data_IF_534508174868
#
_entry.id   IF_534508174868
#
_cell.length_a   1.000
_cell.length_b   1.000
_cell.length_c   1.000
_cell.angle_alpha   90.00
_cell.angle_beta   90.00
_cell.angle_gamma   90.00
#
_symmetry.space_group_name_H-M   'P 1'
#
loop_
_entity.id
_entity.type
_entity.pdbx_description
1 polymer ?
#
# COMPACT_ATOMS: atom_id res chain seq x y z
N UNK A 1 -1.34 -33.48 1.02
CA UNK A 1 -3.18 -34.12 0.99
C UNK A 1 -3.35 -32.83 -0.21
N UNK A 2 -4.24 -33.91 -1.36
CA UNK A 2 -4.81 -32.95 -2.51
C UNK A 2 -6.14 -32.04 -1.85
N UNK A 3 -5.90 -30.66 -2.05
CA UNK A 3 -6.91 -29.51 -1.66
C UNK A 3 -8.02 -30.01 -2.36
N UNK A 4 -9.26 -30.10 -1.25
CA UNK A 4 -10.69 -30.30 -1.83
C UNK A 4 -11.17 -29.24 -2.58
N UNK A 5 -11.26 -28.73 -3.48
CA UNK A 5 -11.99 -27.44 -4.41
C UNK A 5 -13.44 -26.91 -4.08
N UNK A 6 -14.12 -28.42 -3.61
CA UNK A 6 -15.54 -27.94 -2.78
C UNK A 6 -15.17 -27.37 -1.54
N UNK A 7 -14.11 -27.18 -0.87
CA UNK A 7 -14.32 -26.00 0.04
C UNK A 7 -13.87 -24.82 -0.22
N UNK A 8 -13.14 -24.35 -1.26
CA UNK A 8 -12.58 -23.03 -1.75
C UNK A 8 -14.06 -22.88 -2.41
N UNK A 9 -14.83 -23.68 -3.32
CA UNK A 9 -15.97 -23.38 -3.97
C UNK A 9 -17.12 -22.61 -2.40
N UNK A 10 -16.85 -23.78 -1.58
CA UNK A 10 -17.56 -23.19 0.32
C UNK A 10 -17.72 -22.22 1.01
N UNK A 11 -16.06 -22.36 0.32
CA UNK A 11 -15.69 -20.44 1.33
C UNK A 11 -16.96 -19.11 0.63
N UNK A 12 -17.45 -20.09 -0.44
CA UNK A 12 -19.08 -19.10 -0.40
C UNK A 12 -19.68 -18.98 0.24
N UNK A 13 -20.00 -20.00 1.54
CA UNK A 13 -20.70 -19.94 2.27
C UNK A 13 -20.39 -18.93 3.82
N UNK A 14 -19.50 -17.80 3.76
CA UNK A 14 -19.24 -16.30 4.31
C UNK A 14 -19.82 -15.51 3.54
N UNK A 15 -20.18 -16.00 2.03
CA UNK A 15 -20.95 -15.22 1.07
C UNK A 15 -22.28 -14.65 1.88
N UNK A 16 -22.27 -13.11 2.27
CA UNK A 16 -23.89 -12.98 2.26
C UNK A 16 -24.98 -13.13 1.04
N UNK A 17 -25.98 -13.81 1.86
CA UNK A 17 -26.61 -14.16 0.23
C UNK A 17 -26.51 -12.69 -0.81
N UNK A 18 -26.27 -12.76 -2.07
CA UNK A 18 -26.44 -11.93 -3.03
C UNK A 18 -27.65 -11.28 -3.25
N UNK A 19 -28.35 -10.00 -2.76
CA UNK A 19 -29.20 -9.76 -2.41
C UNK A 19 -30.49 -10.52 -3.49
N UNK A 20 -31.70 -10.93 -2.55
CA UNK A 20 -32.64 -11.72 -3.27
C UNK A 20 -33.13 -11.10 -4.02
N UNK A 21 -33.62 -11.94 -5.75
CA UNK A 21 -33.95 -10.98 -6.82
C UNK A 21 -35.25 -10.70 -6.04
N UNK A 22 -35.55 -9.20 -6.29
CA UNK A 22 -36.35 -8.48 -5.81
C UNK A 22 -36.07 -7.22 -4.73
N UNK A 23 -34.76 -7.37 -4.23
CA UNK A 23 -34.70 -6.02 -3.55
C UNK A 23 -33.23 -5.33 -3.11
N UNK A 24 -32.84 -4.45 -4.17
CA UNK A 24 -31.18 -3.93 -4.72
C UNK A 24 -30.68 -2.83 -3.93
N UNK A 25 -32.85 -2.01 -3.58
CA UNK A 25 -32.25 -0.85 -3.09
C UNK A 25 -32.54 -0.52 -1.36
N UNK A 26 -31.21 -0.21 -0.94
CA UNK A 26 -31.44 -0.20 0.68
C UNK A 26 -32.76 0.93 0.47
N UNK A 27 -33.68 0.97 1.01
CA UNK A 27 -34.90 2.69 1.06
C UNK A 27 -34.79 2.89 2.15
N UNK A 28 -35.01 4.45 1.96
CA UNK A 28 -35.24 5.07 3.67
C UNK A 28 -36.36 4.25 4.36
N UNK A 29 -36.04 4.19 5.36
CA UNK A 29 -36.97 3.30 6.38
C UNK A 29 -38.18 4.22 7.26
N UNK A 30 -39.41 4.65 7.66
CA UNK A 30 -40.22 5.52 8.18
C UNK A 30 -40.13 7.12 7.77
N UNK A 31 -39.88 7.39 6.95
CA UNK A 31 -39.71 8.56 6.61
C UNK A 31 -38.68 9.27 7.02
N UNK A 32 -37.71 8.55 7.31
CA UNK A 32 -36.13 9.24 7.77
C UNK A 32 -35.26 9.07 6.94
N UNK A 33 -34.54 9.85 6.65
CA UNK A 33 -33.61 10.08 5.39
C UNK A 33 -32.19 9.00 6.53
N UNK A 34 -32.65 7.52 6.62
CA UNK A 34 -31.82 6.67 7.15
C UNK A 34 -31.91 5.46 6.31
N UNK A 35 -30.70 4.42 6.22
CA UNK A 35 -30.48 3.63 5.55
C UNK A 35 -29.39 2.40 6.29
N UNK A 36 -29.70 1.08 6.20
CA UNK A 36 -28.72 0.35 7.02
C UNK A 36 -28.84 -0.78 6.03
N UNK A 37 -27.70 -0.98 5.46
CA UNK A 37 -26.87 -1.98 5.30
C UNK A 37 -26.97 -3.59 5.53
N UNK A 38 -27.06 -4.41 4.90
CA UNK A 38 -26.54 -6.00 5.65
C UNK A 38 -25.31 -6.23 6.63
N UNK A 39 -25.60 -7.13 7.56
CA UNK A 39 -24.43 -6.83 8.40
C UNK A 39 -24.21 -8.76 8.72
N UNK A 40 -24.66 -9.67 7.74
CA UNK A 40 -25.31 -11.00 7.79
C UNK A 40 -23.49 -11.49 7.82
N UNK A 41 -22.87 -10.91 6.94
CA UNK A 41 -21.41 -11.26 7.19
C UNK A 41 -20.26 -10.31 7.51
N UNK A 42 -19.35 -11.19 8.62
CA UNK A 42 -18.75 -10.63 9.69
C UNK A 42 -17.70 -9.96 8.58
N UNK A 43 -16.94 -9.22 9.21
CA UNK A 43 -15.65 -8.59 9.10
C UNK A 43 -14.94 -9.48 9.25
N UNK A 44 -14.02 -9.17 8.45
CA UNK A 44 -12.25 -10.03 8.26
C UNK A 44 -11.48 -9.29 9.74
N UNK A 45 -11.31 -9.81 10.64
CA UNK A 45 -10.57 -9.54 11.49
C UNK A 45 -8.69 -9.75 11.57
N UNK A 46 -8.44 -9.34 10.48
CA UNK A 46 -7.10 -9.64 10.25
C UNK A 46 -6.12 -8.10 10.21
N UNK A 47 -4.99 -8.64 10.18
CA UNK A 47 -3.79 -7.62 9.71
C UNK A 47 -3.34 -7.74 7.88
N UNK A 48 -2.91 -6.88 7.22
CA UNK A 48 -2.01 -7.14 5.83
C UNK A 48 -1.41 -7.69 6.18
N UNK A 49 -0.21 -8.02 6.44
CA UNK A 49 0.06 -9.33 6.37
C UNK A 49 0.10 -10.68 6.81
N UNK A 50 -0.90 -10.78 8.12
CA UNK A 50 -1.53 -12.12 8.05
C UNK A 50 -2.52 -12.37 6.92
N UNK A 51 -3.19 -11.81 6.16
CA UNK A 51 -3.99 -11.83 5.03
C UNK A 51 -3.04 -12.41 3.86
N UNK A 52 -2.28 -11.38 3.41
CA UNK A 52 -0.82 -11.85 2.51
C UNK A 52 -0.29 -12.85 2.66
N UNK A 53 0.27 -13.30 4.05
CA UNK A 53 0.57 -14.96 4.15
C UNK A 53 -0.28 -15.80 4.05
N UNK A 54 -1.80 -15.79 4.62
CA UNK A 54 -2.58 -16.94 3.94
C UNK A 54 -2.36 -17.04 2.46
N UNK A 55 -3.00 -16.32 1.92
CA UNK A 55 -2.88 -16.06 0.31
C UNK A 55 -1.52 -16.50 -0.36
N UNK A 56 -0.41 -16.19 0.09
CA UNK A 56 1.16 -16.73 -0.10
C UNK A 56 1.09 -18.16 -0.31
N UNK A 57 0.41 -18.81 1.09
CA UNK A 57 0.63 -20.01 1.32
C UNK A 57 -0.27 -20.85 0.54
N UNK A 58 -1.49 -20.64 0.25
CA UNK A 58 -2.36 -20.94 -0.57
C UNK A 58 -1.99 -21.10 -1.87
N UNK A 59 -1.42 -20.02 -2.59
CA UNK A 59 -1.41 -19.80 -4.41
C UNK A 59 0.18 -18.97 -4.91
N UNK A 60 0.95 -19.65 -3.82
CA UNK A 60 3.00 -19.28 -4.06
C UNK A 60 2.72 -19.44 -5.51
N UNK A 61 2.78 -20.61 -6.10
CA UNK A 61 3.35 -20.55 -7.56
C UNK A 61 2.44 -19.82 -9.07
N UNK A 62 1.17 -19.49 -8.05
CA UNK A 62 0.21 -18.44 -9.00
C UNK A 62 0.89 -16.89 -9.59
N UNK A 63 0.48 -16.09 -10.42
CA UNK A 63 0.66 -14.91 -10.68
C UNK A 63 -0.12 -13.96 -9.82
N UNK A 64 0.76 -13.54 -8.98
CA UNK A 64 0.26 -12.53 -7.84
C UNK A 64 0.32 -10.49 -8.59
N UNK A 65 0.99 -10.23 -9.65
CA UNK A 65 1.05 -9.46 -10.39
C UNK A 65 1.58 -9.65 -11.77
N UNK A 66 0.72 -8.44 -12.65
CA UNK A 66 2.27 -8.66 -14.25
C UNK A 66 2.13 -6.88 -14.18
N UNK A 67 3.00 -6.50 -14.59
CA UNK A 67 3.51 -4.98 -14.82
C UNK A 67 4.52 -4.73 -16.08
N UNK A 68 3.16 -4.76 -17.39
CA UNK A 68 3.89 -5.06 -18.86
C UNK A 68 4.89 -4.17 -19.39
N UNK A 69 4.40 -3.04 -18.64
CA UNK A 69 5.96 -2.00 -19.41
C UNK A 69 6.89 -2.22 -19.03
N UNK A 70 7.35 -2.41 -17.70
CA UNK A 70 8.22 -2.87 -16.61
C UNK A 70 9.00 -4.04 -17.09
N UNK A 71 8.23 -5.25 -17.96
CA UNK A 71 8.60 -6.09 -18.41
C UNK A 71 8.84 -7.24 -16.95
N UNK A 72 7.82 -7.16 -15.60
CA UNK A 72 7.65 -7.46 -14.37
C UNK A 72 6.75 -8.37 -14.32
N UNK A 73 6.75 -9.42 -13.92
CA UNK A 73 5.77 -10.50 -13.05
C UNK A 73 6.47 -11.32 -11.97
N UNK A 74 5.26 -11.51 -11.04
CA UNK A 74 5.50 -12.15 -10.02
C UNK A 74 4.66 -12.77 -9.62
N UNK A 75 4.91 -14.35 -9.46
CA UNK A 75 4.14 -14.96 -8.42
C UNK A 75 4.00 -14.42 -6.94
N UNK A 76 3.13 -15.34 -6.07
CA UNK A 76 2.03 -14.80 -5.20
C UNK A 76 4.22 -15.42 -4.09
N UNK A 77 5.00 -16.23 -4.14
CA UNK A 77 5.71 -16.28 -3.50
C UNK A 77 6.94 -14.98 -3.82
N UNK A 78 7.34 -14.77 -5.35
CA UNK A 78 8.24 -13.81 -5.56
C UNK A 78 7.84 -12.52 -5.16
N UNK A 79 6.58 -12.32 -5.23
CA UNK A 79 6.10 -10.98 -4.46
C UNK A 79 6.34 -11.16 -2.82
N UNK A 80 6.15 -12.25 -2.31
CA UNK A 80 6.12 -11.76 -1.15
C UNK A 80 8.08 -11.86 -0.39
N UNK A 81 8.81 -12.52 -1.18
CA UNK A 81 10.56 -12.39 -1.05
C UNK A 81 11.21 -10.95 -1.14
N UNK A 82 10.29 -10.58 -2.73
CA UNK A 82 10.51 -8.80 -2.77
C UNK A 82 10.07 -7.94 -1.77
N UNK A 83 8.89 -8.39 -1.05
CA UNK A 83 7.95 -7.51 0.44
C UNK A 83 9.34 -7.71 1.27
N UNK A 84 9.61 -8.85 2.10
CA UNK A 84 10.12 -9.19 2.71
C UNK A 84 11.25 -8.45 2.79
N UNK A 85 11.86 -8.38 1.26
CA UNK A 85 13.59 -7.77 1.13
C UNK A 85 13.08 -6.35 1.43
N UNK A 86 12.42 -5.56 1.14
CA UNK A 86 12.24 -4.19 1.10
C UNK A 86 11.64 -3.95 2.96
N UNK A 87 11.19 -4.64 3.25
CA UNK A 87 10.36 -4.38 4.86
C UNK A 87 11.87 -4.46 5.67
N UNK A 88 13.05 -5.69 5.55
CA UNK A 88 14.18 -5.81 5.90
C UNK A 88 14.89 -4.81 5.90
N UNK A 89 14.99 -4.27 4.39
CA UNK A 89 15.84 -3.01 4.11
C UNK A 89 15.08 -1.67 4.98
N UNK A 90 13.77 -1.61 5.44
CA UNK A 90 13.20 -0.63 6.02
C UNK A 90 13.88 -0.57 7.49
N UNK A 91 13.56 -1.90 7.99
CA UNK A 91 14.37 -1.83 8.93
C UNK A 91 15.92 -1.46 9.09
N UNK A 92 17.24 -1.75 8.31
CA UNK A 92 18.12 -1.49 8.50
C UNK A 92 18.35 0.18 8.02
N UNK A 93 17.60 1.09 7.14
CA UNK A 93 17.45 2.29 7.04
C UNK A 93 16.92 2.71 8.76
N UNK A 94 16.58 2.22 9.70
CA UNK A 94 16.08 2.87 10.77
C UNK A 94 14.41 3.30 10.95
N UNK A 95 13.81 2.53 10.13
CA UNK A 95 12.59 2.94 10.43
C UNK A 95 12.08 1.83 11.30
N UNK A 96 10.75 2.24 11.75
CA UNK A 96 10.12 1.20 13.08
C UNK A 96 8.70 1.81 12.72
N UNK A 97 7.69 1.15 13.18
CA UNK A 97 6.51 1.06 13.50
C UNK A 97 5.91 2.34 13.94
N UNK A 98 4.73 2.53 13.17
CA UNK A 98 4.09 4.09 13.23
C UNK A 98 5.32 4.84 12.66
N UNK A 99 6.46 5.00 11.88
CA UNK A 99 7.02 5.74 10.89
C UNK A 99 5.78 6.30 9.61
N UNK A 100 6.16 7.45 9.29
CA UNK A 100 5.53 7.48 8.00
C UNK A 100 5.94 7.57 6.62
N UNK A 101 5.96 6.56 5.58
CA UNK A 101 6.97 6.90 4.61
C UNK A 101 5.91 7.22 3.21
N UNK A 102 6.41 8.34 2.77
CA UNK A 102 5.47 8.62 1.68
C UNK A 102 5.57 7.68 -0.01
N UNK A 103 5.00 7.25 -0.48
CA UNK A 103 5.07 7.18 -2.08
C UNK A 103 4.53 8.12 -2.89
N UNK A 104 5.42 8.68 -3.95
CA UNK A 104 5.02 9.14 -4.39
C UNK A 104 5.86 8.80 -6.23
N UNK A 105 4.68 8.28 -6.81
CA UNK A 105 5.40 7.10 -8.10
C UNK A 105 3.25 6.71 -9.07
N UNK A 106 3.96 7.39 -10.65
CA UNK A 106 2.69 6.08 -11.17
C UNK A 106 2.54 4.61 -10.99
N UNK A 107 1.99 4.05 -11.51
CA UNK A 107 1.71 2.46 -11.13
C UNK A 107 3.09 1.92 -11.73
N UNK A 108 3.24 1.39 -10.64
CA UNK A 108 4.58 1.11 -10.63
C UNK A 108 5.21 -0.51 -9.73
N UNK A 109 5.78 -1.44 -10.32
CA UNK A 109 5.88 -2.50 -9.33
C UNK A 109 6.44 -2.32 -8.18
N UNK A 110 7.41 -1.17 -8.26
CA UNK A 110 8.09 -0.98 -6.69
C UNK A 110 6.94 -0.23 -5.83
N UNK A 111 5.90 0.78 -6.08
CA UNK A 111 4.56 0.99 -5.65
C UNK A 111 4.15 -0.10 -4.75
N UNK A 112 3.97 -1.39 -5.31
CA UNK A 112 2.94 -2.43 -4.91
C UNK A 112 3.93 -3.11 -4.15
N UNK A 113 4.84 -3.44 -4.23
CA UNK A 113 6.09 -3.92 -2.92
C UNK A 113 6.26 -2.99 -1.74
N UNK A 114 6.15 -1.80 -2.07
CA UNK A 114 6.00 -0.65 -0.89
C UNK A 114 5.11 -0.90 -0.31
N UNK A 115 3.62 -0.92 -0.71
CA UNK A 115 2.68 -1.13 -0.21
C UNK A 115 2.65 -2.53 1.07
N UNK A 116 2.90 -3.10 0.28
CA UNK A 116 3.07 -4.70 1.49
C UNK A 116 4.17 -4.88 2.28
N UNK A 117 5.38 -3.69 1.63
CA UNK A 117 6.39 -4.11 2.94
C UNK A 117 6.20 -3.04 4.11
N UNK A 118 5.73 -1.84 3.56
CA UNK A 118 5.49 -1.06 5.17
C UNK A 118 4.28 -1.56 5.98
N UNK A 119 3.04 -2.47 5.26
CA UNK A 119 2.15 -3.21 6.28
C UNK A 119 3.21 -4.13 7.01
N UNK A 120 3.56 -4.65 6.50
CA UNK A 120 4.78 -5.61 7.02
C UNK A 120 5.20 -5.58 8.54
N UNK A 121 6.30 -4.30 8.69
CA UNK A 121 6.40 -3.83 9.79
C UNK A 121 5.89 -2.50 10.49
N UNK A 122 4.90 -2.61 9.94
CA UNK A 122 3.58 -1.34 10.52
C UNK A 122 4.18 -0.47 10.13
N UNK A 123 4.80 0.16 9.21
CA UNK A 123 5.27 1.54 9.24
C UNK A 123 3.79 1.99 8.12
N UNK A 124 3.17 3.46 8.66
CA UNK A 124 1.90 4.12 7.82
C UNK A 124 2.72 4.80 6.50
N UNK A 125 1.70 3.76 5.37
CA UNK A 125 1.82 4.15 4.04
C UNK A 125 1.11 5.71 3.78
N UNK A 126 1.76 6.42 3.28
CA UNK A 126 1.46 7.86 2.88
C UNK A 126 1.13 8.39 1.35
N UNK A 127 -0.17 7.77 1.26
CA UNK A 127 0.01 8.01 -0.51
C UNK A 127 0.03 9.07 -1.31
N UNK A 128 0.78 9.82 -2.16
CA UNK A 128 1.20 11.11 -2.55
C UNK A 128 0.69 10.92 -4.04
N UNK A 129 -0.53 11.85 -4.18
CA UNK A 129 -0.98 11.98 -5.62
C UNK A 129 0.70 12.30 -6.52
N UNK A 130 0.62 11.43 -7.65
CA UNK A 130 1.29 11.74 -8.56
C UNK A 130 1.65 13.34 -9.35
N UNK A 131 0.56 14.05 -9.34
CA UNK A 131 0.36 15.02 -10.01
C UNK A 131 0.36 16.34 -9.09
N UNK A 132 0.57 15.89 -8.07
CA UNK A 132 1.23 17.14 -6.85
C UNK A 132 2.44 17.93 -7.57
N UNK A 133 2.82 19.06 -7.59
CA UNK A 133 3.77 19.96 -7.55
C UNK A 133 4.40 20.38 -6.69
N UNK A 134 5.59 21.14 -6.36
CA UNK A 134 6.20 22.11 -5.13
C UNK A 134 5.07 22.16 -3.97
N UNK A 135 4.29 22.78 -4.23
CA UNK A 135 3.72 23.35 -3.39
C UNK A 135 2.48 22.49 -2.65
N UNK A 136 1.56 21.72 -3.20
CA UNK A 136 1.24 20.21 -2.61
C UNK A 136 1.96 18.97 -1.84
N UNK A 137 3.14 19.37 -2.26
CA UNK A 137 3.75 17.98 -1.87
C UNK A 137 4.46 18.54 -0.94
N UNK A 138 5.00 19.53 -0.64
CA UNK A 138 5.61 20.22 0.46
C UNK A 138 4.95 19.97 1.81
N UNK A 139 3.50 21.14 1.31
CA UNK A 139 1.94 20.74 2.46
C UNK A 139 2.00 19.19 2.89
N UNK A 140 1.84 17.96 2.08
CA UNK A 140 1.62 16.78 2.31
C UNK A 140 2.53 16.34 3.08
N UNK A 141 4.13 16.72 2.46
CA UNK A 141 5.18 16.11 3.32
C UNK A 141 5.48 16.43 5.13
N UNK A 142 5.19 17.62 5.06
CA UNK A 142 4.95 18.35 6.49
C UNK A 142 3.83 17.83 6.94
N UNK A 143 2.64 18.05 6.94
CA UNK A 143 1.60 17.83 7.61
C UNK A 143 0.92 16.48 8.27
N UNK A 144 1.85 15.59 7.35
CA UNK A 144 1.74 13.99 7.86
C UNK A 144 3.39 14.02 8.80
N UNK A 145 4.45 14.79 8.83
CA UNK A 145 5.41 14.45 9.52
C UNK A 145 6.53 12.94 8.99
N UNK A 146 6.43 13.05 7.21
CA UNK A 146 6.49 12.08 6.55
C UNK A 146 8.44 11.69 6.66
N UNK A 147 8.65 10.73 7.15
CA UNK A 147 10.51 10.69 7.71
C UNK A 147 11.42 10.38 6.18
N UNK A 148 10.05 9.02 5.81
CA UNK A 148 10.74 8.36 4.56
C UNK A 148 9.92 8.95 3.10
N UNK A 149 10.51 9.14 1.74
CA UNK A 149 9.50 9.22 0.95
C UNK A 149 10.40 8.24 -0.22
N UNK A 150 9.95 7.17 -0.72
CA UNK A 150 9.94 6.36 -1.99
C UNK A 150 9.01 7.10 -3.05
N UNK A 151 9.82 7.33 -3.86
CA UNK A 151 9.36 8.33 -5.40
C UNK A 151 10.17 7.61 -6.80
N UNK A 152 9.23 7.28 -8.06
CA UNK A 152 9.56 7.61 -9.31
C UNK A 152 10.76 8.53 -9.49
N UNK A 153 11.70 8.57 -10.29
CA UNK A 153 12.60 9.42 -11.10
C UNK A 153 11.41 10.67 -11.77
N UNK A 154 10.79 10.51 -12.81
CA UNK A 154 10.20 11.42 -13.62
C UNK A 154 8.53 9.94 -14.21
N UNK A 155 7.61 11.43 -14.35
CA UNK A 155 6.93 10.63 -15.42
C UNK A 155 6.03 11.87 -15.83
N UNK A 156 5.81 11.46 -17.52
CA UNK A 156 5.93 12.65 -18.51
C UNK A 156 6.32 14.02 -17.84
N UNK A 157 5.37 15.23 -17.83
CA UNK A 157 6.06 16.22 -18.08
C UNK A 157 6.37 16.53 -15.94
N UNK A 158 6.13 15.96 -14.97
CA UNK A 158 6.51 15.41 -13.80
C UNK A 158 8.05 14.71 -13.60
N UNK A 159 9.06 16.04 -13.21
CA UNK A 159 10.17 15.94 -12.60
C UNK A 159 10.48 15.50 -11.37
N UNK A 160 10.21 14.69 -10.63
CA UNK A 160 10.07 14.04 -8.98
C UNK A 160 11.22 14.35 -8.26
N UNK A 161 12.49 14.15 -8.60
CA UNK A 161 13.41 14.20 -8.42
C UNK A 161 14.18 15.80 -8.54
N UNK A 162 14.08 16.52 -9.30
CA UNK A 162 13.66 17.77 -9.80
C UNK A 162 13.10 18.59 -8.67
N UNK A 163 11.81 18.54 -8.36
CA UNK A 163 10.69 18.81 -7.01
C UNK A 163 11.62 18.81 -5.68
N UNK A 164 12.22 17.64 -5.34
CA UNK A 164 12.52 17.27 -4.18
C UNK A 164 13.92 18.14 -3.97
N UNK A 165 14.52 18.20 -4.76
CA UNK A 165 15.88 18.85 -4.96
C UNK A 165 15.60 20.52 -4.63
N UNK A 166 14.65 21.34 -5.11
CA UNK A 166 13.93 22.00 -5.14
C UNK A 166 13.63 22.43 -3.72
N UNK A 167 12.95 21.14 -2.97
CA UNK A 167 12.31 21.75 -1.97
C UNK A 167 13.39 21.64 -0.70
N UNK A 168 14.64 20.51 -0.87
CA UNK A 168 15.45 20.08 0.17
C UNK A 168 16.74 19.99 -0.77
N UNK A 169 17.20 21.38 -1.18
CA UNK A 169 18.71 21.26 -2.07
C UNK A 169 19.62 20.98 -1.41
N UNK A 170 19.89 20.53 0.16
CA UNK A 170 20.52 19.77 0.80
C UNK A 170 20.67 18.24 0.62
N UNK A 171 20.08 17.91 -0.08
CA UNK A 171 20.08 16.36 -0.48
C UNK A 171 21.19 16.30 -1.42
N UNK A 172 21.65 17.30 -2.09
CA UNK A 172 22.87 17.09 -2.78
C UNK A 172 23.87 17.07 -2.56
N UNK A 173 24.38 17.39 -0.99
CA UNK A 173 25.68 16.87 0.08
C UNK A 173 25.08 16.10 1.11
N UNK A 174 24.01 15.71 1.13
CA UNK A 174 23.50 14.77 2.47
C UNK A 174 24.40 13.37 2.03
N UNK A 175 24.66 12.41 2.91
CA UNK A 175 25.04 11.03 3.15
C UNK A 175 22.86 10.62 3.17
N UNK A 176 23.16 9.67 2.13
CA UNK A 176 21.59 8.89 2.14
C UNK A 176 21.36 8.62 3.53
N UNK A 177 20.07 9.00 3.88
CA UNK A 177 19.68 8.62 5.22
C UNK A 177 19.89 9.53 5.65
N UNK A 178 20.94 10.58 6.07
CA UNK A 178 21.40 11.53 6.74
C UNK A 178 20.46 13.16 6.31
N UNK A 179 19.39 13.08 5.67
CA UNK A 179 18.97 14.28 5.29
C UNK A 179 18.80 15.23 6.28
N UNK A 180 18.76 16.52 6.17
CA UNK A 180 18.42 17.23 6.71
C UNK A 180 18.30 18.80 6.40
N UNK A 181 16.92 18.82 5.65
CA UNK A 181 16.41 19.97 5.21
C UNK A 181 15.34 20.53 6.04
N UNK A 182 15.78 22.40 6.06
CA UNK A 182 15.36 23.17 6.52
C UNK A 182 13.49 23.07 6.59
N UNK A 183 13.13 22.68 5.00
CA UNK A 183 11.57 22.83 4.45
C UNK A 183 10.88 21.68 4.99
N UNK A 184 11.65 20.77 5.24
CA UNK A 184 11.12 19.28 5.29
C UNK A 184 11.59 18.72 6.46
N UNK A 185 11.30 19.45 7.74
CA UNK A 185 12.62 18.81 8.57
C UNK A 185 12.40 17.35 8.97
N UNK A 186 11.05 16.92 8.85
CA UNK A 186 10.70 15.02 9.50
C UNK A 186 11.59 14.25 8.36
N UNK A 187 12.13 14.79 7.09
CA UNK A 187 12.39 13.96 6.17
C UNK A 187 14.00 13.81 5.87
N UNK A 188 13.75 12.31 5.80
CA UNK A 188 15.47 12.34 6.69
C UNK A 188 16.00 11.00 5.35
N UNK A 189 15.17 10.14 4.78
CA UNK A 189 15.55 9.34 3.38
C UNK A 189 14.62 9.47 2.57
N UNK A 190 15.39 9.59 1.30
CA UNK A 190 14.59 9.60 0.22
C UNK A 190 15.42 8.18 -0.78
N UNK A 191 14.04 7.61 -1.54
CA UNK A 191 14.13 5.98 -1.62
C UNK A 191 14.45 6.13 -3.15
N UNK A 192 14.84 6.79 -4.52
CA UNK A 192 14.47 7.22 -5.64
C UNK A 192 14.06 4.97 -6.35
N UNK A 193 13.12 5.00 -7.09
CA UNK A 193 12.80 4.19 -7.76
C UNK A 193 14.06 4.04 -9.34
N UNK A 194 14.15 2.75 -9.85
CA UNK A 194 14.86 2.45 -10.83
C UNK A 194 16.31 2.58 -10.40
N UNK A 195 17.11 2.08 -11.42
CA UNK A 195 18.63 1.51 -11.92
C UNK A 195 19.95 3.21 -11.76
N UNK A 196 19.45 4.42 -12.14
CA UNK A 196 20.47 5.44 -11.76
C UNK A 196 20.68 5.85 -10.78
N UNK A 197 21.23 6.62 -10.20
CA UNK A 197 21.85 7.26 -9.05
C UNK A 197 21.51 8.63 -8.77
N UNK A 198 21.09 8.99 -7.59
CA UNK A 198 20.90 10.33 -7.16
C UNK A 198 21.49 10.98 -6.33
N UNK A 199 22.34 11.76 -6.37
CA UNK A 199 23.08 12.18 -4.46
C UNK A 199 22.12 12.01 -3.84
N UNK A 200 22.86 11.86 -2.22
CA UNK A 200 21.94 11.98 -0.91
C UNK A 200 20.75 10.77 -1.11
N UNK A 201 20.46 10.24 -2.48
CA UNK A 201 18.89 9.72 -1.99
C UNK A 201 19.90 8.10 -2.19
N UNK A 202 18.66 7.10 -1.77
CA UNK A 202 19.15 5.60 -2.18
C UNK A 202 18.40 4.98 -3.05
N UNK A 203 19.37 4.05 -3.48
CA UNK A 203 18.14 3.31 -4.72
C UNK A 203 17.20 2.18 -4.12
N UNK A 204 16.26 2.41 -4.92
CA UNK A 204 15.36 0.82 -4.53
C UNK A 204 15.54 -0.29 -3.97
N UNK A 205 16.64 -0.75 -5.52
CA UNK A 205 17.66 -1.99 -5.37
C UNK A 205 18.59 -1.86 -4.39
N UNK A 206 19.28 -1.37 -3.89
CA UNK A 206 20.29 -1.27 -2.84
C UNK A 206 19.30 -1.37 -1.55
N UNK A 207 18.18 -0.60 -1.51
CA UNK A 207 17.39 -1.04 -0.19
C UNK A 207 17.20 -2.70 -0.06
N UNK A 208 16.36 -3.27 -1.11
CA UNK A 208 16.16 -4.31 -1.03
C UNK A 208 17.34 -5.46 -0.72
N UNK A 209 18.66 -4.96 -0.79
CA UNK A 209 19.44 -5.64 -0.77
C UNK A 209 20.51 -5.50 0.82
N UNK A 210 20.14 -3.94 1.48
CA UNK A 210 20.45 -3.70 2.84
C UNK A 210 20.40 -4.55 3.76
N UNK A 211 19.57 -5.21 4.17
CA UNK A 211 19.05 -6.33 5.16
C UNK A 211 19.96 -7.20 5.05
N UNK A 212 20.20 -7.34 6.71
CA UNK A 212 21.18 -8.35 7.20
C UNK A 212 20.12 -9.68 7.24
N UNK A 213 20.66 -11.04 8.39
CA UNK A 213 20.20 -12.11 8.67
C UNK A 213 19.37 -11.64 10.34
N UNK A 214 19.41 -10.60 10.66
CA UNK A 214 18.77 -10.29 12.28
C UNK A 214 17.56 -9.51 11.11
N UNK A 215 17.57 -8.16 10.46
CA UNK A 215 16.88 -7.60 10.24
C UNK A 215 14.97 -8.64 9.44
N UNK A 216 15.36 -10.08 8.79
CA UNK A 216 15.17 -10.87 8.13
C UNK A 216 14.18 -11.57 9.18
N UNK A 217 15.16 -12.47 10.30
CA UNK A 217 14.56 -12.86 11.84
C UNK A 217 13.95 -11.61 12.64
N UNK A 218 13.47 -10.63 12.29
CA UNK A 218 12.62 -10.02 13.11
C UNK A 218 11.07 -9.27 12.21
N UNK A 219 11.51 -9.83 11.30
CA UNK A 219 9.82 -9.36 10.45
C UNK A 219 8.81 -9.87 11.26
N UNK A 220 8.34 -11.32 11.31
CA UNK A 220 7.40 -11.83 12.18
C UNK A 220 7.47 -11.85 13.31
N UNK A 221 8.43 -11.39 13.98
CA UNK A 221 8.17 -11.03 15.66
C UNK A 221 7.43 -9.57 15.53
N UNK A 222 7.07 -8.92 14.57
CA UNK A 222 7.13 -7.47 14.28
C UNK A 222 5.48 -7.57 13.87
N UNK A 223 5.17 -8.08 12.60
CA UNK A 223 3.86 -8.60 12.25
C UNK A 223 2.94 -9.58 13.45
N UNK A 224 3.55 -10.26 14.06
CA UNK A 224 2.81 -11.21 15.00
C UNK A 224 2.16 -10.29 16.63
N UNK A 225 2.94 -8.90 16.48
CA UNK A 225 2.86 -7.43 17.39
C UNK A 225 1.63 -6.52 16.59
N UNK A 226 1.23 -6.46 15.17
CA UNK A 226 0.44 -5.75 14.89
C UNK A 226 -0.84 -5.90 15.11
N UNK A 227 -2.26 -5.29 15.33
CA UNK A 227 -3.61 -5.28 15.95
C UNK A 227 -4.58 -4.64 14.21
N UNK A 228 -5.60 -5.44 13.90
CA UNK A 228 -6.35 -5.13 13.11
C UNK A 228 -6.86 -3.63 13.13
N UNK A 229 -6.81 -3.33 13.95
CA UNK A 229 -7.61 -1.69 14.49
C UNK A 229 -6.43 -0.79 14.55
N UNK A 230 -4.83 -0.66 13.80
CA UNK A 230 -3.60 0.21 13.85
C UNK A 230 -3.67 0.81 12.84
N UNK A 231 -3.15 1.89 12.64
CA UNK A 231 -2.90 2.79 11.68
C UNK A 231 -2.22 2.66 10.16
N UNK A 232 -2.45 1.85 9.41
CA UNK A 232 -1.42 1.68 8.35
C UNK A 232 -1.24 2.50 7.09
N UNK A 233 -2.02 3.29 6.65
CA UNK A 233 -2.03 4.27 5.72
C UNK A 233 -2.56 5.61 5.82
N UNK A 234 -2.25 6.95 5.14
CA UNK A 234 -2.94 7.93 5.08
C UNK A 234 -3.17 8.60 3.87
N UNK A 235 -4.30 8.53 3.32
CA UNK A 235 -4.70 9.47 2.02
C UNK A 235 -5.32 10.74 2.30
N UNK A 236 -4.56 11.43 1.05
CA UNK A 236 -5.12 12.73 1.04
C UNK A 236 -6.42 12.86 0.17
N UNK A 237 -7.23 13.37 0.84
CA UNK A 237 -8.84 14.02 0.24
C UNK A 237 -8.50 15.28 -0.23
N UNK A 238 -9.20 15.76 -1.26
CA UNK A 238 -9.72 16.86 -1.90
C UNK A 238 -10.52 17.66 -0.89
N UNK A 239 -10.38 18.28 0.02
CA UNK A 239 -11.64 19.02 0.61
C UNK A 239 -12.11 20.21 0.27
N UNK A 240 -13.55 20.01 0.34
CA UNK A 240 -14.39 20.88 -0.71
C UNK A 240 -14.03 22.34 -0.26
N UNK A 241 -13.77 22.68 0.41
CA UNK A 241 -13.51 23.78 1.86
C UNK A 241 -11.84 24.30 1.82
N UNK A 242 -10.97 23.49 1.63
CA UNK A 242 -9.72 24.09 2.07
C UNK A 242 -8.27 22.46 1.39
N UNK A 243 -7.53 23.11 2.41
CA UNK A 243 -6.16 22.46 2.04
C UNK A 243 -6.27 20.53 2.45
N UNK A 244 -5.86 19.59 1.40
CA UNK A 244 -5.84 18.43 1.82
C UNK A 244 -6.08 17.89 3.43
N UNK A 245 -6.90 16.93 3.51
CA UNK A 245 -7.34 16.04 4.34
C UNK A 245 -6.39 14.58 4.46
N UNK A 246 -5.41 14.11 4.62
CA UNK A 246 -4.95 13.12 5.38
C UNK A 246 -6.54 12.01 6.50
N UNK A 247 -6.73 11.19 5.61
CA UNK A 247 -7.51 10.14 6.25
C UNK A 247 -7.01 9.42 6.28
N UNK A 248 -6.56 8.66 7.69
CA UNK A 248 -6.00 7.54 8.12
C UNK A 248 -6.69 6.58 8.17
N UNK A 249 -6.61 5.24 7.54
CA UNK A 249 -7.11 4.07 7.78
C UNK A 249 -5.98 2.95 8.49
N UNK A 250 -6.96 1.87 8.94
CA UNK A 250 -5.85 0.87 9.47
C UNK A 250 -5.90 -0.52 8.52
N UNK A 251 -5.58 -1.63 8.86
CA UNK A 251 -5.28 -2.56 8.56
C UNK A 251 -7.28 -3.15 8.05
N UNK A 252 -8.05 -2.66 9.20
CA UNK A 252 -9.56 -3.46 9.00
C UNK A 252 -10.24 -2.86 8.03
N UNK A 253 -10.32 -1.10 7.82
CA UNK A 253 -10.37 -0.33 6.57
C UNK A 253 -10.23 -1.10 5.21
N UNK A 254 -8.69 -1.04 5.23
CA UNK A 254 -7.94 -1.72 3.83
C UNK A 254 -8.87 -2.86 3.44
N UNK A 255 -8.86 -3.94 4.61
CA UNK A 255 -9.13 -5.14 3.77
C UNK A 255 -10.48 -5.33 3.76
N UNK A 256 -11.22 -5.28 4.71
CA UNK A 256 -12.69 -4.88 4.33
C UNK A 256 -13.21 -4.51 3.33
N UNK A 257 -12.27 -3.32 2.86
CA UNK A 257 -13.03 -2.51 1.67
C UNK A 257 -12.58 -3.31 0.56
N UNK A 258 -11.44 -4.28 0.53
CA UNK A 258 -10.99 -4.44 -0.88
C UNK A 258 -11.61 -6.44 -0.77
N UNK A 259 -11.99 -7.09 0.26
CA UNK A 259 -12.93 -8.11 0.07
C UNK A 259 -14.20 -7.72 -0.29
N UNK A 260 -14.89 -7.01 0.37
CA UNK A 260 -16.43 -6.54 -0.40
C UNK A 260 -16.21 -5.95 -1.71
N UNK A 261 -15.79 -5.23 -2.49
CA UNK A 261 -15.76 -4.70 -3.36
C UNK A 261 -15.51 -6.35 -4.24
N UNK A 262 -14.71 -7.10 -4.17
CA UNK A 262 -14.03 -8.16 -5.03
C UNK A 262 -15.29 -9.30 -5.26
N UNK A 263 -15.75 -9.51 -3.51
CA UNK A 263 -16.85 -10.29 -3.72
C UNK A 263 -18.04 -9.83 -4.19
N UNK A 264 -18.09 -8.27 -4.47
CA UNK A 264 -19.55 -8.14 -5.02
C UNK A 264 -19.35 -8.03 -6.50
N UNK A 265 -18.15 -8.19 -7.02
CA UNK A 265 -18.02 -8.33 -8.64
C UNK A 265 -17.52 -9.77 -8.89
N UNK A 266 -17.82 -10.85 -7.67
CA UNK A 266 -17.35 -12.38 -7.96
C UNK A 266 -16.09 -12.74 -8.66
N UNK A 267 -15.33 -11.86 -8.21
CA UNK A 267 -13.80 -12.11 -8.53
C UNK A 267 -13.39 -13.60 -8.00
N UNK A 268 -12.79 -14.25 -8.50
CA UNK A 268 -12.16 -15.60 -8.10
C UNK A 268 -10.56 -16.19 -8.51
N UNK A 269 -10.05 -17.22 -7.87
CA UNK A 269 -8.79 -17.10 -8.00
C UNK A 269 -8.25 -17.42 -9.62
N UNK A 270 -9.37 -17.89 -10.26
CA UNK A 270 -9.49 -18.23 -11.39
C UNK A 270 -9.25 -16.67 -12.73
N UNK A 271 -9.56 -15.96 -11.86
CA UNK A 271 -9.64 -14.29 -12.72
C UNK A 271 -8.39 -13.79 -12.62
N UNK A 272 -8.55 -12.75 -13.36
CA UNK A 272 -7.06 -11.74 -13.60
C UNK A 272 -7.83 -9.91 -13.13
N UNK A 273 -7.46 -9.85 -12.61
CA UNK A 273 -7.91 -8.34 -12.67
C UNK A 273 -7.08 -6.91 -13.08
N UNK A 274 -7.77 -6.10 -14.07
CA UNK A 274 -6.99 -5.20 -14.82
C UNK A 274 -6.98 -3.90 -13.80
N UNK A 275 -5.92 -3.51 -13.32
CA UNK A 275 -6.48 -2.06 -12.21
C UNK A 275 -5.63 -0.89 -13.33
N UNK A 276 -6.91 -0.52 -14.30
CA UNK A 276 -6.35 0.51 -15.62
C UNK A 276 -5.91 1.91 -14.40
N UNK A 277 -6.32 2.10 -12.96
CA UNK A 277 -6.35 3.17 -12.13
C UNK A 277 -5.31 3.33 -10.94
N UNK A 278 -5.27 5.35 -11.01
CA UNK A 278 -3.48 5.13 -10.00
C UNK A 278 -3.62 4.46 -9.14
N UNK A 279 -2.62 3.66 -8.27
CA UNK A 279 -2.64 2.57 -7.11
C UNK A 279 -2.62 3.96 -5.72
N UNK A 280 -2.07 4.85 -6.04
CA UNK A 280 -1.78 5.86 -5.34
C UNK A 280 -3.59 6.27 -4.38
N UNK A 281 -4.62 6.11 -5.46
CA UNK A 281 -5.85 6.20 -4.70
C UNK A 281 -6.87 5.02 -4.21
N UNK A 282 -7.77 5.41 -2.96
CA UNK A 282 -8.47 4.17 -2.57
C UNK A 282 -8.41 3.36 -2.92
N UNK A 283 -9.33 3.55 -4.46
CA UNK A 283 -9.51 2.11 -5.73
C UNK A 283 -8.08 1.23 -5.79
N UNK A 284 -7.22 2.18 -6.90
CA UNK A 284 -6.08 1.11 -6.78
C UNK A 284 -5.33 0.22 -6.08
N UNK A 285 -5.33 0.76 -4.67
CA UNK A 285 -4.38 0.05 -3.23
C UNK A 285 -5.68 -0.66 -2.71
N UNK A 286 -6.54 -0.12 -2.01
CA UNK A 286 -7.64 -0.92 -1.21
C UNK A 286 -8.53 -1.28 -2.14
N UNK A 287 -8.91 -1.34 -2.91
CA UNK A 287 -10.06 -1.77 -3.94
C UNK A 287 -9.42 -3.13 -4.85
N UNK A 288 -8.05 -2.50 -5.56
CA UNK A 288 -7.82 -3.25 -6.65
C UNK A 288 -6.39 -4.31 -6.02
N UNK A 289 -5.47 -3.47 -5.60
CA UNK A 289 -3.99 -4.73 -4.83
C UNK A 289 -4.49 -5.43 -3.91
N UNK A 290 -5.49 -4.68 -2.70
CA UNK A 290 -5.50 -5.77 -1.66
C UNK A 290 -6.69 -6.34 -1.93
N UNK A 291 -7.88 -6.26 -2.77
CA UNK A 291 -9.19 -7.16 -3.42
C UNK A 291 -8.47 -8.28 -4.01
N UNK A 292 -7.50 -8.32 -4.67
CA UNK A 292 -6.95 -9.38 -5.16
C UNK A 292 -6.25 -10.39 -4.17
N UNK A 293 -6.02 -9.80 -2.98
CA UNK A 293 -5.16 -10.77 -1.59
C UNK A 293 -6.08 -11.16 -0.93
N UNK A 294 -7.42 -10.93 -0.61
CA UNK A 294 -8.66 -11.07 -0.10
C UNK A 294 -8.83 -12.39 -0.49
#
# INVERSE_FOLDING_TARGET
MPVNLDELKNASNLRGPGARAGGVFVAPVDNRAHVSGERSVPLLDKTIPALFSDTVSKYGTLDAAVFVDQDKRFTWSELSDTVDALAAGFLALGLAKGDRVGIWSPNRWEWLVTQFATARIGLILVNINPAYRLTELDYALNKVGCKALVTAAKFKTSDYLGMIETLAPEIAKATPGKLKAQKLPALKIVIRMGDENSPGMFNFGDVLAMAGRDEHDSLDRISEKLKPGEAINIQFTSGTTGAPKGATLTHNNIINNGNFVTSAIKLTVDDRLCIPVPLYHCFGMSMGTMGCVS
#
